data_IF_735598849848
#
_entry.id   IF_735598849848
#
_cell.length_a   1.000
_cell.length_b   1.000
_cell.length_c   1.000
_cell.angle_alpha   90.00
_cell.angle_beta   90.00
_cell.angle_gamma   90.00
#
_symmetry.space_group_name_H-M   'P 1'
#
loop_
_entity.id
_entity.type
_entity.pdbx_description
1 polymer ?
#
# COMPACT_ATOMS: atom_id res chain seq x y z
N UNK A 1 -11.01 34.54 15.46
CA UNK A 1 -12.03 33.91 14.67
C UNK A 1 -11.28 32.06 14.84
N UNK A 2 -11.86 31.12 15.66
CA UNK A 2 -10.89 29.88 15.26
C UNK A 2 -10.97 29.12 14.04
N UNK A 3 -9.81 29.04 13.24
CA UNK A 3 -10.01 27.97 12.04
C UNK A 3 -10.71 27.09 12.13
N UNK A 4 -12.03 26.57 11.24
CA UNK A 4 -12.86 25.55 10.84
C UNK A 4 -11.91 24.55 11.47
N UNK A 5 -12.73 23.15 12.07
CA UNK A 5 -11.86 21.93 11.97
C UNK A 5 -11.83 21.28 10.80
N UNK A 6 -10.69 20.78 10.61
CA UNK A 6 -10.09 19.99 9.43
C UNK A 6 -11.01 18.56 9.64
N UNK A 7 -11.43 17.67 10.27
CA UNK A 7 -12.18 16.60 10.86
C UNK A 7 -13.76 17.07 10.94
N UNK A 8 -13.78 17.15 9.37
CA UNK A 8 -15.55 17.13 9.53
C UNK A 8 -16.13 16.07 9.46
N UNK A 9 -17.24 15.64 10.11
CA UNK A 9 -17.77 14.19 9.52
C UNK A 9 -18.04 13.48 8.74
N UNK A 10 -17.68 14.07 7.65
CA UNK A 10 -17.76 13.50 6.30
C UNK A 10 -16.13 13.66 6.30
N UNK A 11 -15.42 13.48 6.38
CA UNK A 11 -13.78 13.64 6.65
C UNK A 11 -13.73 12.28 7.55
N UNK A 12 -14.20 12.62 8.64
CA UNK A 12 -14.20 11.22 9.73
C UNK A 12 -14.22 9.80 8.91
N UNK A 13 -15.53 9.65 8.29
CA UNK A 13 -16.55 8.92 7.77
C UNK A 13 -15.22 8.18 6.93
N UNK A 14 -14.96 9.11 5.65
CA UNK A 14 -14.01 8.48 4.91
C UNK A 14 -12.92 7.83 5.55
N UNK A 15 -12.12 8.54 6.74
CA UNK A 15 -11.36 7.76 7.43
C UNK A 15 -11.27 6.59 7.80
N UNK A 16 -12.48 6.47 8.66
CA UNK A 16 -12.95 5.42 9.22
C UNK A 16 -13.27 4.12 7.86
N UNK A 17 -14.22 4.47 6.68
CA UNK A 17 -14.31 4.04 5.42
C UNK A 17 -12.70 3.29 5.10
N UNK A 18 -12.22 4.02 4.49
CA UNK A 18 -10.88 3.65 3.98
C UNK A 18 -9.70 2.47 5.43
N UNK A 19 -9.60 3.18 6.35
CA UNK A 19 -9.09 2.61 7.30
C UNK A 19 -9.47 1.11 8.04
N UNK A 20 -10.94 1.30 7.77
CA UNK A 20 -11.57 -0.32 7.87
C UNK A 20 -11.28 -1.38 6.64
N UNK A 21 -11.27 -0.84 5.43
CA UNK A 21 -10.92 -1.48 4.11
C UNK A 21 -9.80 -2.03 4.08
N UNK A 22 -8.96 -0.78 4.87
CA UNK A 22 -7.14 -1.51 4.60
C UNK A 22 -7.25 -2.38 6.22
N UNK A 23 -7.74 -2.06 7.30
CA UNK A 23 -7.48 -2.86 8.25
C UNK A 23 -7.99 -4.84 7.86
N UNK A 24 -9.28 -4.69 6.90
CA UNK A 24 -9.90 -5.93 6.32
C UNK A 24 -8.78 -6.51 5.07
N UNK A 25 -7.92 -6.08 4.78
CA UNK A 25 -7.09 -6.13 3.80
C UNK A 25 -5.97 -7.06 4.40
N UNK A 26 -5.52 -6.02 5.33
CA UNK A 26 -4.25 -6.18 6.09
C UNK A 26 -4.23 -7.44 6.80
N UNK A 27 -5.68 -7.18 7.62
CA UNK A 27 -5.90 -9.47 8.08
C UNK A 27 -5.74 -10.08 7.68
N UNK A 28 -6.79 -9.96 6.06
CA UNK A 28 -6.64 -11.37 5.14
C UNK A 28 -5.12 -11.36 4.62
N UNK A 29 -4.31 -10.89 4.47
CA UNK A 29 -3.21 -10.37 3.93
C UNK A 29 -2.18 -11.60 4.64
N UNK A 30 -2.31 -11.20 6.52
CA UNK A 30 -1.39 -12.06 6.87
C UNK A 30 -2.28 -13.48 7.05
N UNK A 31 -3.44 -13.85 7.04
CA UNK A 31 -4.15 -15.23 7.70
C UNK A 31 -3.91 -15.96 6.59
N UNK A 32 -4.20 -15.46 5.26
CA UNK A 32 -4.94 -16.19 3.77
C UNK A 32 -3.38 -17.04 3.51
N UNK A 33 -2.31 -16.36 3.50
CA UNK A 33 -1.27 -17.50 3.17
C UNK A 33 -1.03 -18.46 3.49
N UNK A 34 -1.17 -18.54 5.11
CA UNK A 34 -1.11 -19.59 6.25
C UNK A 34 -2.12 -20.56 6.12
N UNK A 35 -3.49 -20.26 5.69
CA UNK A 35 -4.85 -21.08 5.66
C UNK A 35 -4.18 -22.27 4.45
N UNK A 36 -4.17 -20.87 3.31
CA UNK A 36 -3.83 -21.39 1.55
C UNK A 36 -2.66 -22.85 1.12
N UNK A 37 -1.71 -22.41 1.92
CA UNK A 37 -0.76 -23.58 2.15
C UNK A 37 -1.25 -24.47 2.97
N UNK A 38 -1.90 -24.49 4.40
CA UNK A 38 -2.29 -25.51 4.95
C UNK A 38 -3.08 -26.40 4.36
N UNK A 39 -4.17 -25.87 3.37
CA UNK A 39 -5.23 -26.37 2.23
C UNK A 39 -3.78 -27.35 1.08
N UNK A 40 -2.61 -26.99 1.94
CA UNK A 40 -1.92 -27.60 0.38
C UNK A 40 -1.70 -26.62 -0.80
N UNK A 41 -1.79 -25.76 -0.46
CA UNK A 41 -1.40 -24.56 -1.81
C UNK A 41 0.24 -24.59 -2.34
N UNK A 42 0.58 -23.84 -3.25
CA UNK A 42 1.79 -23.88 -3.35
C UNK A 42 1.88 -21.75 -2.98
N UNK A 43 3.01 -21.71 -2.86
CA UNK A 43 3.78 -20.43 -2.39
C UNK A 43 3.29 -19.48 -3.69
N UNK A 44 3.62 -20.21 -4.93
CA UNK A 44 2.87 -19.34 -6.01
C UNK A 44 1.78 -18.78 -6.38
N UNK A 45 1.07 -19.90 -5.20
CA UNK A 45 -0.47 -19.31 -5.47
C UNK A 45 -1.08 -18.43 -4.50
N UNK A 46 -0.16 -18.38 -3.47
CA UNK A 46 -0.03 -17.00 -2.54
C UNK A 46 0.45 -16.07 -3.30
N UNK A 47 1.58 -16.21 -4.05
CA UNK A 47 1.72 -14.63 -5.06
C UNK A 47 0.87 -14.38 -5.76
N UNK A 48 0.06 -15.20 -6.25
CA UNK A 48 -1.28 -14.72 -7.06
C UNK A 48 -2.33 -14.43 -6.40
N UNK A 49 -2.48 -14.80 -5.09
CA UNK A 49 -3.71 -13.87 -4.42
C UNK A 49 -3.23 -12.26 -3.94
N UNK A 50 -2.19 -12.40 -3.62
CA UNK A 50 -2.12 -10.38 -3.98
C UNK A 50 -2.03 -9.94 -4.94
N UNK A 51 -1.12 -10.46 -6.32
CA UNK A 51 -1.16 -10.00 -7.37
C UNK A 51 -2.44 -9.99 -8.01
N UNK A 52 -3.90 -11.04 -7.98
CA UNK A 52 -4.91 -10.72 -8.41
C UNK A 52 -5.78 -9.69 -7.72
N UNK A 53 -5.71 -9.40 -6.15
CA UNK A 53 -5.92 -8.48 -5.42
C UNK A 53 -5.51 -7.11 -5.61
N UNK A 54 -4.38 -7.02 -6.24
CA UNK A 54 -3.63 -5.40 -6.47
C UNK A 54 -4.36 -5.69 -7.89
N UNK A 55 -3.93 -6.01 -8.72
CA UNK A 55 -4.23 -5.65 -10.28
C UNK A 55 -5.78 -5.30 -10.19
N UNK A 56 -6.32 -5.79 -9.81
CA UNK A 56 -8.11 -5.81 -9.99
C UNK A 56 -8.26 -4.20 -9.28
N UNK A 57 -7.62 -3.95 -8.21
CA UNK A 57 -7.54 -2.41 -7.55
C UNK A 57 -6.78 -0.77 -8.03
N UNK A 58 -5.80 -2.11 -9.28
CA UNK A 58 -4.46 -1.02 -9.88
C UNK A 58 -5.69 -0.43 -11.26
N UNK A 59 -5.97 -1.76 -11.70
CA UNK A 59 -6.97 -1.26 -13.15
C UNK A 59 -8.51 -0.20 -12.20
N UNK A 60 -8.45 -0.11 -11.06
CA UNK A 60 -9.86 0.31 -10.99
C UNK A 60 -9.93 1.51 -10.58
N UNK A 61 -9.00 1.77 -9.84
CA UNK A 61 -8.42 2.84 -9.15
C UNK A 61 -8.49 4.58 -10.35
N UNK A 62 -8.16 4.36 -11.10
CA UNK A 62 -7.98 5.46 -12.51
C UNK A 62 -9.57 5.80 -13.11
N UNK A 63 -10.47 4.92 -12.95
CA UNK A 63 -11.78 4.89 -13.53
C UNK A 63 -12.71 5.39 -12.20
N UNK A 64 -12.33 4.92 -10.95
CA UNK A 64 -13.07 5.27 -9.72
C UNK A 64 -13.16 6.87 -9.74
N UNK A 65 -11.96 7.65 -10.23
CA UNK A 65 -11.92 9.21 -10.23
C UNK A 65 -12.88 9.73 -10.96
N UNK A 66 -12.68 9.45 -12.16
CA UNK A 66 -14.02 9.86 -12.80
C UNK A 66 -15.14 9.53 -12.91
N UNK A 67 -15.67 8.02 -12.34
CA UNK A 67 -17.15 7.95 -11.26
C UNK A 67 -17.54 8.45 -10.42
N UNK A 68 -16.51 8.87 -9.55
CA UNK A 68 -16.63 9.79 -8.58
C UNK A 68 -17.28 11.54 -8.92
N UNK A 69 -15.97 12.04 -9.88
CA UNK A 69 -17.01 13.02 -10.76
C UNK A 69 -18.36 13.26 -11.26
N UNK A 70 -18.79 12.28 -12.00
CA UNK A 70 -19.55 11.67 -13.06
C UNK A 70 -20.98 11.67 -11.30
N UNK A 71 -20.72 10.87 -10.58
CA UNK A 71 -22.15 9.58 -10.32
C UNK A 71 -21.86 10.29 -8.58
N UNK A 72 -20.76 11.24 -8.61
CA UNK A 72 -21.03 11.04 -6.85
C UNK A 72 -19.96 10.04 -5.84
N UNK A 73 -19.64 10.39 -4.76
CA UNK A 73 -18.38 9.54 -4.18
C UNK A 73 -19.52 8.23 -3.54
N UNK A 74 -20.73 8.52 -2.86
CA UNK A 74 -21.36 7.87 -2.09
C UNK A 74 -22.24 6.50 -3.28
N UNK A 75 -22.82 7.13 -4.13
CA UNK A 75 -22.95 6.32 -5.22
C UNK A 75 -22.40 5.51 -6.07
N UNK A 76 -20.82 5.88 -6.17
CA UNK A 76 -19.68 4.91 -6.51
C UNK A 76 -19.36 3.45 -5.36
N UNK A 77 -18.95 4.16 -4.55
CA UNK A 77 -19.05 3.14 -2.99
C UNK A 77 -19.77 2.45 -2.78
N UNK A 78 -21.10 2.74 -2.66
CA UNK A 78 -22.11 1.66 -2.74
C UNK A 78 -22.17 0.07 -3.57
N UNK A 79 -21.43 0.18 -4.82
CA UNK A 79 -21.58 -0.99 -5.42
C UNK A 79 -20.30 -1.69 -5.16
N UNK A 80 -19.14 -0.65 -4.92
CA UNK A 80 -17.72 -1.29 -4.51
C UNK A 80 -18.12 -1.90 -2.56
N UNK A 81 -18.93 -1.34 -1.75
CA UNK A 81 -18.94 -2.37 -0.42
C UNK A 81 -19.97 -3.54 -0.99
N UNK A 82 -20.82 -3.51 -1.82
CA UNK A 82 -21.31 -4.79 -2.02
C UNK A 82 -21.05 -5.30 -2.25
N UNK A 83 -19.43 -5.59 -3.48
CA UNK A 83 -18.44 -6.24 -3.77
C UNK A 83 -17.74 -7.09 -2.93
N UNK A 84 -17.24 -6.18 -2.15
CA UNK A 84 -16.70 -6.84 -0.43
C UNK A 84 -17.26 -7.62 0.19
N UNK A 85 -18.20 -6.74 0.66
CA UNK A 85 -19.15 -7.36 1.40
C UNK A 85 -19.68 -9.21 1.14
N UNK A 86 -19.67 -9.61 -0.43
CA UNK A 86 -20.34 -10.47 -1.18
C UNK A 86 -18.97 -11.62 -1.22
N UNK A 87 -17.71 -10.86 -1.18
CA UNK A 87 -16.74 -11.62 -1.28
C UNK A 87 -16.59 -12.02 0.29
N UNK A 88 -16.50 -11.42 1.08
CA UNK A 88 -15.96 -11.52 2.57
C UNK A 88 -17.00 -12.54 3.23
N UNK A 89 -18.44 -12.46 2.44
CA UNK A 89 -19.20 -13.74 2.69
C UNK A 89 -19.12 -14.77 2.37
N UNK A 90 -18.09 -15.00 0.95
CA UNK A 90 -18.13 -16.24 0.39
C UNK A 90 -16.80 -17.23 0.67
N UNK A 91 -15.66 -15.81 1.15
CA UNK A 91 -14.27 -16.63 1.51
C UNK A 91 -14.71 -18.15 2.70
N UNK A 92 -15.88 -18.32 3.07
CA UNK A 92 -15.79 -19.51 4.13
C UNK A 92 -16.45 -20.38 3.38
N UNK A 93 -16.65 -20.51 2.50
CA UNK A 93 -17.16 -21.45 1.03
C UNK A 93 -16.39 -21.69 0.51
N UNK A 94 -15.40 -20.98 0.24
CA UNK A 94 -14.33 -21.77 -0.90
C UNK A 94 -13.70 -22.79 -0.62
N UNK A 95 -13.61 -23.40 -1.79
CA UNK A 95 -13.11 -24.92 -1.84
C UNK A 95 -11.66 -25.40 -2.73
N UNK A 96 -10.77 -24.82 -1.70
CA UNK A 96 -9.07 -24.77 -2.17
C UNK A 96 -8.87 -23.44 -2.51
N UNK A 97 -7.32 -23.77 -2.95
CA UNK A 97 -6.38 -22.87 -3.14
C UNK A 97 -7.03 -21.72 -4.10
N UNK A 98 -7.36 -22.37 -5.36
CA UNK A 98 -8.05 -21.63 -6.57
C UNK A 98 -9.24 -21.03 -6.47
N UNK A 99 -10.12 -21.21 -5.44
CA UNK A 99 -10.96 -20.34 -5.19
C UNK A 99 -10.82 -19.22 -4.15
N UNK A 100 -9.61 -19.38 -3.27
CA UNK A 100 -9.70 -18.09 -2.86
C UNK A 100 -8.64 -17.30 -3.58
N UNK A 101 -7.79 -17.73 -4.39
CA UNK A 101 -7.14 -16.79 -5.54
C UNK A 101 -8.39 -15.93 -6.54
N UNK A 102 -9.44 -16.35 -6.81
CA UNK A 102 -10.13 -15.74 -7.45
C UNK A 102 -11.66 -14.71 -6.55
N UNK A 103 -11.61 -14.91 -5.50
CA UNK A 103 -12.19 -14.21 -4.35
C UNK A 103 -11.56 -13.07 -4.36
N UNK A 104 -9.85 -12.78 -4.04
CA UNK A 104 -9.27 -11.98 -4.19
C UNK A 104 -9.45 -10.65 -5.24
N UNK A 105 -9.98 -11.07 -6.18
CA UNK A 105 -10.37 -10.27 -7.34
C UNK A 105 -11.69 -9.06 -6.94
N UNK A 106 -12.66 -9.97 -5.69
CA UNK A 106 -13.54 -8.99 -5.46
C UNK A 106 -12.86 -8.36 -4.27
N UNK A 107 -11.92 -8.47 -3.29
CA UNK A 107 -11.18 -8.09 -2.75
C UNK A 107 -10.83 -6.59 -3.63
N UNK A 108 -9.79 -7.10 -4.33
CA UNK A 108 -9.49 -5.64 -4.76
C UNK A 108 -10.12 -4.64 -5.81
N UNK A 109 -11.41 -5.39 -5.87
CA UNK A 109 -12.19 -4.57 -6.07
C UNK A 109 -12.97 -3.67 -5.56
N UNK A 110 -13.31 -4.03 -3.92
CA UNK A 110 -13.82 -3.23 -2.79
C UNK A 110 -12.78 -2.46 -2.60
N UNK A 111 -11.28 -2.63 -2.24
CA UNK A 111 -10.21 -1.97 -2.16
C UNK A 111 -10.01 -0.75 -2.98
N UNK A 112 -9.80 -1.71 -4.32
CA UNK A 112 -9.74 -0.21 -5.57
C UNK A 112 -10.73 1.39 -5.77
N UNK A 113 -12.04 0.88 -5.35
CA UNK A 113 -13.48 1.37 -5.29
C UNK A 113 -13.51 2.61 -3.80
N UNK A 114 -13.29 1.67 -2.67
CA UNK A 114 -13.63 2.21 -1.60
C UNK A 114 -12.60 3.17 -1.29
N UNK A 115 -11.32 3.00 -1.04
CA UNK A 115 -10.27 3.51 -0.72
C UNK A 115 -10.30 4.77 -1.76
N UNK A 116 -10.01 4.91 -2.72
CA UNK A 116 -10.23 5.70 -4.00
C UNK A 116 -11.27 7.00 -3.68
N UNK A 117 -12.08 6.48 -3.80
CA UNK A 117 -13.78 7.43 -3.88
C UNK A 117 -13.53 7.83 -2.12
N UNK A 118 -13.06 7.31 -1.41
CA UNK A 118 -13.05 7.98 -0.21
C UNK A 118 -11.61 8.74 0.31
N UNK A 119 -10.76 9.03 -0.41
CA UNK A 119 -9.60 9.90 -0.64
C UNK A 119 -10.00 10.97 -1.63
N UNK A 120 -10.57 10.58 -2.66
CA UNK A 120 -11.35 11.75 -3.81
C UNK A 120 -12.20 12.99 -2.86
N UNK A 121 -13.36 12.16 -1.75
CA UNK A 121 -14.36 12.98 -1.49
C UNK A 121 -13.85 13.32 -0.06
N UNK A 122 -12.23 12.86 0.37
CA UNK A 122 -11.26 13.67 1.31
C UNK A 122 -10.88 14.87 0.85
N UNK A 123 -10.43 15.09 -0.64
CA UNK A 123 -9.76 16.23 -1.45
C UNK A 123 -11.07 17.12 -1.51
N UNK A 124 -12.13 16.21 -1.86
CA UNK A 124 -13.26 17.71 -2.52
C UNK A 124 -13.82 18.37 -1.56
N UNK A 125 -14.16 17.42 0.17
CA UNK A 125 -14.52 17.76 1.02
C UNK A 125 -13.64 18.77 1.97
N UNK A 126 -12.35 18.85 1.74
CA UNK A 126 -11.43 19.96 2.36
C UNK A 126 -10.87 21.16 1.71
N UNK A 127 -10.98 22.06 2.37
CA UNK A 127 -10.47 23.49 1.95
C UNK A 127 -9.28 23.59 0.91
N UNK A 128 -8.97 24.08 0.28
CA UNK A 128 -8.00 24.25 -1.09
C UNK A 128 -6.80 24.27 -0.63
N UNK A 129 -6.43 25.64 0.38
CA UNK A 129 -5.49 25.88 1.42
C UNK A 129 -5.09 24.56 2.65
N UNK A 130 -5.83 23.74 2.70
CA UNK A 130 -6.08 22.75 3.72
C UNK A 130 -6.10 21.31 3.02
N UNK A 131 -5.81 20.97 1.48
CA UNK A 131 -6.17 19.74 1.14
C UNK A 131 -5.23 18.92 1.49
N UNK A 132 -3.80 19.12 1.48
CA UNK A 132 -2.71 18.58 1.49
C UNK A 132 -2.78 18.12 3.06
N UNK A 133 -3.16 18.74 4.09
CA UNK A 133 -3.14 18.26 5.39
C UNK A 133 -4.18 16.98 5.61
N UNK A 134 -5.13 17.38 4.91
CA UNK A 134 -6.42 16.31 5.03
C UNK A 134 -5.93 15.06 3.99
N UNK A 135 -4.97 15.17 3.13
CA UNK A 135 -4.36 14.17 2.77
C UNK A 135 -3.63 13.23 3.48
N UNK A 136 -2.78 13.97 4.16
CA UNK A 136 -1.80 13.37 5.34
C UNK A 136 -2.64 12.89 6.29
N UNK A 137 -3.32 13.16 7.10
CA UNK A 137 -4.59 12.40 7.93
C UNK A 137 -4.97 11.33 7.36
N UNK A 138 -5.26 11.15 5.97
CA UNK A 138 -5.94 10.39 5.27
C UNK A 138 -5.02 8.69 4.93
N UNK A 139 -3.90 8.80 4.57
CA UNK A 139 -2.67 8.47 4.85
C UNK A 139 -2.15 7.61 6.04
N UNK A 140 -2.06 8.43 6.81
CA UNK A 140 -1.52 8.40 8.38
C UNK A 140 -3.00 7.18 8.61
N UNK A 141 -4.19 7.52 8.74
CA UNK A 141 -5.20 6.21 8.75
C UNK A 141 -5.13 5.13 7.72
N UNK A 142 -4.47 5.03 7.12
CA UNK A 142 -4.14 3.76 6.16
C UNK A 142 -2.73 3.10 6.60
N UNK A 143 -2.00 3.88 7.26
CA UNK A 143 -0.32 3.56 7.94
C UNK A 143 -1.03 2.96 9.51
N UNK A 144 -2.20 3.35 10.38
CA UNK A 144 -2.21 2.76 11.26
C UNK A 144 -3.38 1.25 11.04
N UNK A 145 -3.71 1.48 10.09
CA UNK A 145 -4.55 0.49 9.65
C UNK A 145 -4.15 -1.40 9.00
N UNK A 146 -2.45 -0.76 8.81
CA UNK A 146 -1.08 -1.65 8.47
C UNK A 146 -0.50 -2.12 9.75
N UNK A 147 -0.78 -1.12 10.82
CA UNK A 147 -0.38 -1.39 12.43
C UNK A 147 -1.54 -2.43 13.06
N UNK A 148 -2.86 -2.13 13.19
CA UNK A 148 -3.75 -2.87 13.48
C UNK A 148 -3.88 -4.35 13.27
N UNK A 149 -3.92 -4.28 11.25
CA UNK A 149 -4.84 -5.49 10.52
C UNK A 149 -3.86 -6.14 11.28
N UNK A 150 -2.74 -6.97 10.30
CA UNK A 150 -2.20 -8.33 10.56
C UNK A 150 -2.12 -8.63 12.09
N UNK A 151 -1.17 -8.04 13.19
CA UNK A 151 -1.26 -8.07 14.37
C UNK A 151 -2.67 -9.17 15.11
N UNK A 152 -4.23 -8.23 14.55
CA UNK A 152 -5.34 -8.61 14.69
C UNK A 152 -5.62 -9.64 13.74
N UNK A 153 -5.40 -9.83 12.89
CA UNK A 153 -5.59 -11.28 11.95
C UNK A 153 -5.12 -11.83 12.17
N UNK A 154 -3.66 -12.09 12.51
CA UNK A 154 -2.90 -13.34 13.84
C UNK A 154 -3.48 -14.29 14.91
N UNK A 155 -3.54 -12.81 16.11
CA UNK A 155 -4.27 -13.18 16.91
C UNK A 155 -5.25 -13.57 17.14
N UNK A 156 -6.23 -13.12 16.14
CA UNK A 156 -7.72 -14.33 15.41
C UNK A 156 -7.46 -15.68 15.27
N UNK A 157 -6.68 -15.57 13.88
CA UNK A 157 -6.11 -17.18 13.81
C UNK A 157 -5.84 -18.08 14.71
N UNK A 158 -4.54 -17.32 15.62
CA UNK A 158 -3.77 -18.01 16.57
C UNK A 158 -5.23 -18.65 16.85
N UNK A 159 -6.12 -18.37 17.42
CA UNK A 159 -7.21 -18.40 18.92
C UNK A 159 -8.03 -19.55 18.70
N UNK A 160 -8.84 -19.01 17.24
CA UNK A 160 -10.11 -19.26 16.60
C UNK A 160 -10.41 -19.87 15.14
N UNK A 161 -8.56 -19.97 14.56
CA UNK A 161 -8.77 -20.45 13.17
C UNK A 161 -9.00 -19.02 12.12
N UNK A 162 -9.27 -20.13 10.82
CA UNK A 162 -9.48 -18.69 9.76
C UNK A 162 -10.94 -18.42 9.85
N UNK A 163 -12.13 -18.97 10.08
CA UNK A 163 -13.11 -19.08 9.95
C UNK A 163 -13.46 -17.63 10.57
N UNK A 164 -12.56 -17.33 11.83
CA UNK A 164 -12.99 -16.38 12.48
C UNK A 164 -12.35 -15.12 12.04
N UNK A 165 -11.12 -15.22 11.37
CA UNK A 165 -10.59 -13.96 10.57
C UNK A 165 -11.98 -13.82 10.14
N UNK A 166 -12.04 -14.68 8.98
CA UNK A 166 -13.58 -14.25 7.92
C UNK A 166 -14.80 -13.51 8.67
N UNK A 167 -15.45 -14.38 9.76
CA UNK A 167 -16.47 -13.20 10.21
C UNK A 167 -16.08 -12.01 11.07
N UNK A 168 -14.51 -11.93 11.70
CA UNK A 168 -13.99 -10.30 11.92
C UNK A 168 -14.28 -9.47 10.75
N UNK A 169 -13.53 -10.13 9.73
CA UNK A 169 -13.29 -9.05 8.71
C UNK A 169 -15.00 -9.26 7.79
N UNK A 170 -15.93 -10.19 7.58
CA UNK A 170 -17.29 -9.83 7.39
C UNK A 170 -18.05 -8.75 8.15
N UNK A 171 -18.06 -8.81 9.59
CA UNK A 171 -18.38 -7.34 10.45
C UNK A 171 -17.83 -6.20 10.16
N UNK A 172 -16.37 -5.90 10.30
CA UNK A 172 -16.03 -4.93 9.43
C UNK A 172 -16.74 -4.28 8.35
N UNK A 173 -16.52 -5.18 7.48
CA UNK A 173 -17.39 -4.76 6.02
C UNK A 173 -18.82 -4.57 6.25
N UNK A 174 -19.36 -5.18 7.26
CA UNK A 174 -21.15 -4.49 7.40
C UNK A 174 -20.92 -3.08 8.13
N UNK A 175 -19.67 -2.87 8.91
CA UNK A 175 -19.41 -1.34 9.29
C UNK A 175 -19.18 -0.35 8.73
N UNK A 176 -18.80 -0.91 7.70
CA UNK A 176 -18.06 0.23 6.56
C UNK A 176 -19.93 0.32 5.83
N UNK A 177 -19.90 -1.21 5.07
CA UNK A 177 -21.15 -0.64 4.40
C UNK A 177 -22.48 0.09 5.14
N UNK A 178 -22.65 0.22 6.71
CA UNK A 178 -23.03 1.51 7.31
C UNK A 178 -22.67 2.63 7.37
N UNK A 179 -21.36 2.65 7.62
CA UNK A 179 -21.02 4.07 7.46
C UNK A 179 -21.46 5.00 6.27
N UNK A 180 -21.17 3.82 4.73
CA UNK A 180 -21.15 4.57 3.42
C UNK A 180 -23.17 5.09 3.88
N UNK A 181 -23.79 3.85 4.17
CA UNK A 181 -25.49 4.41 3.96
C UNK A 181 -25.97 5.51 4.83
N UNK A 182 -24.69 5.94 5.67
CA UNK A 182 -25.06 7.17 6.35
C UNK A 182 -24.36 7.98 6.08
N UNK A 183 -23.40 8.08 5.16
CA UNK A 183 -22.69 8.92 4.51
C UNK A 183 -23.61 10.04 3.78
N UNK A 184 -23.29 11.34 4.57
CA UNK A 184 -23.68 12.48 3.85
C UNK A 184 -22.66 13.16 2.85
N UNK A 185 -22.53 12.67 1.75
CA UNK A 185 -21.68 13.60 0.39
C UNK A 185 -22.20 14.57 0.20
N UNK A 186 -21.43 15.51 -0.02
CA UNK A 186 -21.72 17.06 -0.82
C UNK A 186 -22.54 17.10 -2.13
N UNK A 187 -23.22 17.69 -2.13
CA UNK A 187 -23.57 17.73 -4.05
C UNK A 187 -21.81 18.23 -4.86
N UNK A 188 -22.18 16.98 -6.08
CA UNK A 188 -21.60 17.21 -6.94
C UNK A 188 -21.00 18.69 -7.29
N UNK A 189 -19.75 19.21 -6.89
CA UNK A 189 -19.07 19.92 -7.60
C UNK A 189 -18.47 20.02 -9.22
N UNK A 190 -19.58 20.48 -9.74
CA UNK A 190 -18.37 20.09 -11.58
C UNK A 190 -17.14 20.70 -11.68
N UNK A 191 -16.27 20.21 -11.00
CA UNK A 191 -15.26 20.85 -11.41
C UNK A 191 -14.52 19.90 -12.66
N UNK A 192 -14.54 20.26 -13.71
CA UNK A 192 -14.17 19.88 -15.40
C UNK A 192 -12.94 19.12 -15.06
N UNK A 193 -13.19 17.70 -15.39
CA UNK A 193 -12.56 16.74 -15.75
C UNK A 193 -10.95 16.66 -16.63
N UNK A 194 -9.88 17.42 -15.95
CA UNK A 194 -9.21 17.26 -17.16
C UNK A 194 -8.89 16.03 -17.42
N UNK A 195 -8.86 15.71 -18.87
CA UNK A 195 -8.47 14.69 -19.74
C UNK A 195 -7.36 13.36 -19.02
N UNK A 196 -8.16 12.71 -18.68
CA UNK A 196 -7.25 11.68 -18.44
C UNK A 196 -5.92 10.92 -19.48
N UNK A 197 -4.68 10.88 -18.74
CA UNK A 197 -3.47 11.26 -18.53
C UNK A 197 -3.04 9.74 -17.85
N UNK A 198 -3.11 8.11 -18.67
CA UNK A 198 -2.85 7.36 -18.17
C UNK A 198 -1.17 7.27 -17.55
N UNK A 199 -0.53 7.80 -18.07
CA UNK A 199 1.05 7.59 -18.22
C UNK A 199 1.76 9.41 -18.25
N UNK A 200 2.32 9.91 -17.25
CA UNK A 200 3.03 10.98 -17.72
C UNK A 200 4.73 10.48 -17.84
N UNK A 201 5.35 10.94 -18.93
CA UNK A 201 6.63 10.47 -18.97
C UNK A 201 7.37 11.48 -18.34
N UNK A 202 7.28 12.19 -17.40
CA UNK A 202 8.67 13.05 -16.52
C UNK A 202 8.10 12.19 -14.76
N UNK A 203 7.24 11.62 -15.16
CA UNK A 203 7.73 10.55 -13.68
C UNK A 203 8.09 9.29 -14.17
N UNK A 204 8.04 8.67 -15.05
CA UNK A 204 9.03 7.53 -15.42
C UNK A 204 10.16 7.00 -15.17
N UNK A 205 10.73 7.66 -14.81
CA UNK A 205 12.36 7.26 -14.10
C UNK A 205 11.92 7.43 -13.08
N UNK A 206 10.82 8.12 -11.53
CA UNK A 206 10.59 8.40 -10.69
C UNK A 206 9.82 6.41 -10.32
N UNK A 207 9.15 6.62 -11.46
CA UNK A 207 8.00 5.32 -11.45
C UNK A 207 8.14 3.93 -11.72
N UNK A 208 9.46 3.98 -12.33
CA UNK A 208 10.13 2.92 -12.41
C UNK A 208 11.62 2.31 -11.60
N UNK A 209 11.79 3.69 -10.77
CA UNK A 209 12.73 3.53 -9.21
C UNK A 209 11.15 3.07 -8.12
N UNK A 210 10.03 3.41 -8.23
CA UNK A 210 9.22 2.49 -6.91
C UNK A 210 8.64 0.96 -7.53
N UNK A 211 8.32 0.96 -8.89
CA UNK A 211 8.33 -0.25 -9.33
C UNK A 211 9.39 -1.39 -8.89
N UNK A 212 10.75 -1.32 -8.82
CA UNK A 212 11.69 -1.70 -8.62
C UNK A 212 11.84 -2.05 -7.22
N UNK A 213 11.40 -0.96 -6.12
CA UNK A 213 11.86 -1.09 -5.17
C UNK A 213 10.76 -2.04 -4.42
N UNK A 214 9.30 -1.19 -4.67
CA UNK A 214 7.94 -2.07 -4.28
C UNK A 214 8.11 -3.54 -4.75
N UNK A 215 8.96 -4.55 -5.55
CA UNK A 215 9.09 -6.22 -5.60
C UNK A 215 9.37 -6.34 -4.23
N UNK A 216 10.06 -5.95 -3.65
CA UNK A 216 10.33 -6.74 -2.06
C UNK A 216 9.45 -6.11 -1.09
N UNK A 217 8.75 -5.12 -1.07
CA UNK A 217 7.41 -5.03 -0.04
C UNK A 217 6.36 -5.56 -0.06
N UNK A 218 5.88 -6.69 -1.76
CA UNK A 218 5.21 -7.72 -1.13
C UNK A 218 5.64 -8.78 -0.44
N UNK A 219 6.61 -8.95 -0.37
CA UNK A 219 7.18 -10.58 0.49
C UNK A 219 7.25 -9.85 1.99
N UNK A 220 6.75 -8.89 2.10
CA UNK A 220 6.21 -8.11 3.83
C UNK A 220 5.08 -8.91 4.03
N UNK A 221 4.30 -9.23 3.10
CA UNK A 221 2.59 -9.08 3.40
C UNK A 221 2.61 -10.90 2.79
N UNK A 222 2.96 -10.85 1.78
CA UNK A 222 2.58 -12.39 1.48
C UNK A 222 3.87 -13.68 2.06
N UNK A 223 4.88 -13.35 2.41
CA UNK A 223 5.91 -14.21 2.28
C UNK A 223 6.24 -14.65 4.26
N UNK A 224 6.17 -13.43 4.47
CA UNK A 224 6.72 -13.24 6.17
C UNK A 224 6.06 -13.91 7.39
N UNK A 225 4.31 -14.23 6.59
CA UNK A 225 3.57 -14.48 7.80
C UNK A 225 4.19 -16.13 7.27
N UNK A 226 4.87 -17.06 6.04
CA UNK A 226 4.79 -17.80 6.61
C UNK A 226 6.73 -18.45 6.56
N UNK A 227 7.33 -17.86 6.49
CA UNK A 227 8.58 -17.91 6.94
C UNK A 227 8.67 -17.58 8.46
N UNK A 228 8.12 -16.64 9.38
CA UNK A 228 7.78 -17.00 10.17
C UNK A 228 7.30 -18.18 10.89
N UNK A 229 6.43 -18.48 9.99
CA UNK A 229 5.93 -20.21 10.97
C UNK A 229 6.97 -21.14 10.23
N UNK A 230 7.46 -21.76 9.21
CA UNK A 230 8.50 -22.03 8.77
C UNK A 230 9.80 -22.43 9.52
N UNK A 231 9.88 -21.10 10.76
CA UNK A 231 11.32 -20.89 11.41
C UNK A 231 10.73 -20.98 12.80
N UNK A 232 9.61 -21.27 13.09
CA UNK A 232 8.81 -21.37 14.65
C UNK A 232 8.97 -19.95 15.45
N UNK A 233 9.20 -19.13 14.69
CA UNK A 233 9.18 -17.41 15.05
C UNK A 233 7.53 -16.70 14.66
N UNK A 234 6.33 -17.70 14.94
CA UNK A 234 5.50 -16.92 14.35
C UNK A 234 4.78 -16.22 15.77
N UNK A 235 4.94 -16.56 16.78
CA UNK A 235 5.17 -15.34 18.08
C UNK A 235 5.72 -14.18 18.00
N UNK A 236 6.29 -13.83 17.23
CA UNK A 236 7.26 -12.75 17.52
C UNK A 236 7.00 -11.86 15.90
N UNK A 237 5.54 -13.01 15.09
CA UNK A 237 5.35 -11.84 14.05
C UNK A 237 4.55 -10.35 14.07
N UNK A 238 3.27 -10.52 15.36
CA UNK A 238 2.69 -9.56 15.40
C UNK A 238 3.48 -8.29 16.11
N UNK A 239 4.63 -8.64 16.57
CA UNK A 239 5.93 -7.49 16.81
C UNK A 239 6.53 -7.02 16.07
N UNK A 240 6.83 -7.79 14.94
CA UNK A 240 7.28 -7.40 13.96
C UNK A 240 6.54 -5.92 12.69
N UNK A 241 5.17 -6.15 12.86
CA UNK A 241 4.63 -5.37 12.33
C UNK A 241 3.90 -4.68 12.97
N UNK A 242 3.96 -4.11 14.67
CA UNK A 242 3.38 -3.77 15.34
C UNK A 242 5.00 -2.26 15.43
N UNK A 243 6.01 -2.42 15.25
CA UNK A 243 7.48 -2.39 15.38
C UNK A 243 8.08 -1.73 14.38
N UNK A 244 7.29 -2.24 12.92
CA UNK A 244 7.31 -1.44 11.66
C UNK A 244 6.75 -0.35 11.53
N UNK A 245 5.62 -0.71 12.22
CA UNK A 245 4.14 0.41 12.17
C UNK A 245 4.88 2.21 12.66
N UNK A 246 5.08 1.59 14.24
CA UNK A 246 5.69 2.42 15.02
C UNK A 246 7.06 3.22 14.02
N UNK A 247 8.15 2.80 13.35
CA UNK A 247 8.69 2.94 13.01
C UNK A 247 8.40 4.05 11.51
N UNK A 248 7.70 3.96 11.02
CA UNK A 248 6.64 4.21 9.93
C UNK A 248 6.07 5.73 10.56
N UNK A 249 5.18 5.64 11.65
CA UNK A 249 4.55 6.68 12.16
C UNK A 249 5.38 7.60 12.16
N UNK A 250 6.64 7.40 13.68
CA UNK A 250 7.72 7.76 14.21
C UNK A 250 8.41 8.87 12.93
N UNK A 251 9.19 7.63 11.89
CA UNK A 251 9.47 8.78 10.45
C UNK A 251 8.79 9.40 10.23
N UNK A 252 7.70 9.67 9.72
CA UNK A 252 6.58 10.48 9.39
C UNK A 252 6.65 11.80 10.07
N UNK A 253 6.87 11.53 11.01
CA UNK A 253 6.40 12.92 12.13
C UNK A 253 7.55 13.59 12.78
N UNK A 254 8.55 12.82 13.17
CA UNK A 254 9.62 13.44 13.44
C UNK A 254 10.83 13.66 11.82
N UNK A 255 11.14 13.38 10.94
CA UNK A 255 11.37 13.70 9.41
C UNK A 255 10.80 14.47 8.38
N UNK A 256 9.44 14.83 9.35
CA UNK A 256 9.03 16.00 8.74
C UNK A 256 9.72 17.28 7.88
N UNK A 257 9.65 17.44 6.50
CA UNK A 257 10.63 18.61 5.82
C UNK A 257 11.83 18.12 5.94
N UNK A 258 12.79 17.13 6.34
CA UNK A 258 13.78 17.00 6.54
C UNK A 258 14.18 16.93 4.70
N UNK A 259 13.71 16.36 4.09
CA UNK A 259 13.83 16.24 2.77
C UNK A 259 13.83 17.69 1.36
N UNK A 260 13.11 18.71 2.23
CA UNK A 260 12.82 19.93 1.99
C UNK A 260 14.42 20.38 2.07
N UNK A 261 14.66 20.25 3.54
CA UNK A 261 16.43 21.24 4.26
C UNK A 261 17.83 20.65 3.29
N UNK A 262 17.70 19.17 3.17
CA UNK A 262 18.88 18.58 2.63
C UNK A 262 18.68 18.39 1.46
N UNK A 263 17.65 17.89 0.86
CA UNK A 263 17.39 17.54 -0.70
C UNK A 263 16.90 16.39 -0.55
N UNK A 264 16.12 16.05 -1.84
CA UNK A 264 15.43 14.85 -1.86
C UNK A 264 16.59 13.69 -1.76
N UNK A 265 17.17 13.59 -2.77
CA UNK A 265 17.92 12.59 -3.51
C UNK A 265 19.09 12.15 -1.99
N UNK A 266 19.40 13.32 -0.76
CA UNK A 266 19.82 13.29 -0.02
C UNK A 266 18.69 12.15 1.22
N UNK A 267 17.78 12.11 0.97
CA UNK A 267 16.52 11.26 1.94
C UNK A 267 16.36 9.82 1.39
N UNK A 268 16.40 10.16 -0.21
CA UNK A 268 16.09 8.42 -1.14
C UNK A 268 16.73 7.88 -0.92
N UNK A 269 18.10 8.27 -1.21
CA UNK A 269 18.94 7.17 -1.26
C UNK A 269 19.10 6.40 0.26
N UNK A 270 19.59 6.92 1.21
CA UNK A 270 19.71 5.97 2.61
C UNK A 270 18.36 5.61 2.80
N UNK A 271 17.22 5.63 2.32
CA UNK A 271 15.69 5.29 2.87
C UNK A 271 15.24 4.01 2.03
N UNK A 272 15.90 4.22 0.54
CA UNK A 272 15.86 2.83 -0.03
C UNK A 272 17.03 1.55 0.40
N UNK A 273 18.35 2.59 0.99
CA UNK A 273 19.18 1.49 1.47
C UNK A 273 18.73 0.72 2.62
N UNK A 274 18.50 1.55 3.39
CA UNK A 274 17.60 0.51 4.83
C UNK A 274 16.73 -0.38 4.52
N UNK A 275 16.01 0.35 3.29
CA UNK A 275 14.85 -1.04 2.90
C UNK A 275 15.77 -2.34 2.34
N UNK A 276 16.59 -2.27 1.44
CA UNK A 276 17.32 -3.04 0.87
C UNK A 276 18.08 -4.15 2.06
N UNK A 277 18.78 -3.43 3.06
CA UNK A 277 19.46 -4.07 4.06
C UNK A 277 19.16 -4.68 5.02
N UNK A 278 17.11 -4.37 4.98
CA UNK A 278 15.91 -5.26 5.76
C UNK A 278 15.83 -6.26 5.12
N UNK A 279 16.14 -6.46 3.85
CA UNK A 279 15.43 -7.27 2.89
C UNK A 279 16.95 -8.52 3.00
N UNK A 280 18.02 -8.33 3.21
CA UNK A 280 19.39 -8.88 3.37
C UNK A 280 19.52 -9.74 4.40
N UNK A 281 18.97 -9.08 5.49
CA UNK A 281 18.79 -9.32 6.84
C UNK A 281 17.83 -10.66 7.25
N UNK A 282 16.63 -9.99 6.50
CA UNK A 282 15.60 -11.10 6.67
C UNK A 282 15.92 -12.53 5.21
N UNK A 283 16.92 -12.34 4.81
CA UNK A 283 17.55 -13.23 3.99
C UNK A 283 18.39 -14.06 5.07
N UNK A 284 18.67 -14.16 6.33
CA UNK A 284 20.08 -15.00 6.96
C UNK A 284 19.08 -15.52 7.74
N UNK A 285 19.43 -16.20 8.29
CA UNK A 285 19.05 -17.38 9.14
C UNK A 285 17.63 -17.04 10.09
N UNK A 286 16.94 -17.17 10.66
CA UNK A 286 16.03 -16.63 11.28
C UNK A 286 15.77 -16.58 12.54
N UNK A 287 15.95 -15.29 13.43
CA UNK A 287 16.62 -15.02 14.64
C UNK A 287 15.30 -13.84 14.91
N UNK A 288 14.84 -13.58 16.41
CA UNK A 288 14.11 -12.62 16.71
C UNK A 288 14.85 -11.35 16.52
N UNK A 289 15.97 -11.32 17.12
CA UNK A 289 16.65 -9.58 16.58
C UNK A 289 16.70 -9.74 15.65
N UNK A 290 16.90 -10.31 14.75
CA UNK A 290 16.84 -10.25 13.34
C UNK A 290 15.72 -9.83 12.40
N UNK A 291 14.41 -10.11 13.05
CA UNK A 291 13.57 -9.95 12.81
C UNK A 291 13.21 -8.05 13.14
N UNK A 292 13.53 -8.07 14.22
CA UNK A 292 13.37 -6.72 15.02
C UNK A 292 14.57 -5.75 14.57
N UNK A 293 15.58 -6.13 14.10
CA UNK A 293 16.12 -4.74 13.19
C UNK A 293 15.88 -4.67 11.74
N UNK A 294 14.96 -6.09 10.87
CA UNK A 294 14.38 -5.59 9.32
C UNK A 294 13.10 -4.94 9.76
N UNK A 295 12.50 -4.71 10.59
CA UNK A 295 11.39 -4.23 11.41
C UNK A 295 11.63 -2.57 11.25
N UNK A 296 12.66 -2.29 12.09
CA UNK A 296 12.86 -1.20 12.21
C UNK A 296 13.75 -0.58 10.54
N UNK A 297 14.39 -1.26 10.15
CA UNK A 297 15.00 -0.54 9.05
C UNK A 297 14.41 -0.44 8.01
N UNK A 298 13.09 -1.29 7.78
CA UNK A 298 12.50 -1.18 6.11
C UNK A 298 11.04 -0.20 6.80
N UNK A 299 11.03 -0.21 7.97
CA UNK A 299 10.09 1.12 8.56
C UNK A 299 10.47 2.70 8.29
N UNK A 300 11.28 2.27 8.80
CA UNK A 300 12.52 3.90 8.30
C UNK A 300 12.93 4.04 6.74
N UNK A 301 12.97 3.03 6.41
CA UNK A 301 13.13 3.03 5.06
C UNK A 301 11.68 3.66 3.99
N UNK A 302 10.55 2.88 4.54
CA UNK A 302 9.28 2.97 3.70
C UNK A 302 8.54 4.31 4.05
N UNK A 303 8.76 5.08 5.43
CA UNK A 303 8.69 5.82 6.08
C UNK A 303 8.54 7.73 5.03
N UNK A 304 9.95 7.35 4.23
CA UNK A 304 10.58 8.49 3.86
C UNK A 304 11.13 8.28 2.06
N UNK A 305 11.00 7.04 1.90
CA UNK A 305 11.02 6.82 0.53
C UNK A 305 9.88 7.38 -0.66
N UNK A 306 8.76 6.99 -0.14
CA UNK A 306 7.83 6.78 -1.28
C UNK A 306 6.91 8.68 -0.61
N UNK A 307 7.06 9.28 -0.11
CA UNK A 307 6.52 10.62 0.29
C UNK A 307 7.53 11.27 -0.45
N UNK A 308 9.08 11.46 -0.09
CA UNK A 308 10.05 12.23 -0.58
C UNK A 308 9.57 11.62 -2.15
N UNK A 309 10.01 10.57 -2.85
CA UNK A 309 9.72 10.46 -4.12
C UNK A 309 8.80 10.92 -4.70
N UNK A 310 7.82 11.11 -4.45
CA UNK A 310 6.34 12.08 -4.73
C UNK A 310 6.47 13.40 -4.93
N UNK A 311 6.76 13.78 -3.16
CA UNK A 311 7.52 15.37 -4.05
C UNK A 311 8.18 15.87 -4.69
N UNK A 312 9.16 14.50 -4.82
CA UNK A 312 10.19 14.96 -6.10
C UNK A 312 9.87 14.91 -7.64
N UNK A 313 8.58 14.55 -7.82
CA UNK A 313 8.08 14.25 -9.08
C UNK A 313 7.03 15.45 -8.90
N UNK A 314 6.36 16.06 -7.83
CA UNK A 314 5.86 16.96 -7.90
C UNK A 314 6.44 18.41 -8.76
N UNK A 315 7.48 18.22 -7.63
CA UNK A 315 8.88 19.93 -7.68
C UNK A 315 8.93 19.90 -9.29
N UNK A 316 9.12 18.57 -10.20
CA UNK A 316 9.35 18.69 -11.35
C UNK A 316 8.59 18.25 -12.73
N UNK A 317 7.35 18.83 -11.97
CA UNK A 317 6.41 18.46 -13.01
C UNK A 317 5.19 19.70 -13.32
N UNK A 318 4.90 20.19 -13.80
CA UNK A 318 4.14 21.63 -14.25
C UNK A 318 2.85 21.34 -13.64
N UNK A 319 2.12 22.26 -13.33
CA UNK A 319 0.96 22.35 -12.36
C UNK A 319 0.37 21.69 -12.61
N UNK A 320 -0.05 21.80 -14.49
CA UNK A 320 -1.19 20.80 -14.99
C UNK A 320 -1.12 19.88 -15.81
N UNK A 321 0.26 19.08 -14.80
CA UNK A 321 0.57 17.58 -15.24
C UNK A 321 0.47 17.08 -13.75
N UNK A 322 0.39 17.51 -12.98
CA UNK A 322 1.01 17.07 -11.51
C UNK A 322 -0.36 15.96 -10.85
N UNK A 323 -1.36 15.82 -11.24
CA UNK A 323 -2.54 14.33 -11.10
C UNK A 323 -2.07 13.61 -11.86
N UNK A 324 -1.58 13.58 -13.31
CA UNK A 324 -1.18 12.46 -13.71
C UNK A 324 -0.23 12.01 -13.55
N UNK A 325 1.44 12.78 -12.92
CA UNK A 325 2.20 12.29 -12.88
C UNK A 325 2.17 11.52 -11.59
N UNK A 326 1.48 11.85 -10.34
CA UNK A 326 1.23 11.42 -9.16
C UNK A 326 0.22 9.72 -9.26
N UNK A 327 -0.75 10.04 -10.90
CA UNK A 327 -1.01 8.37 -10.61
C UNK A 327 -0.21 7.64 -11.31
N UNK A 328 0.77 8.06 -12.24
CA UNK A 328 1.48 7.45 -12.49
C UNK A 328 2.18 6.53 -11.65
N UNK A 329 2.76 7.19 -10.92
CA UNK A 329 3.77 7.05 -9.40
C UNK A 329 3.11 5.82 -8.49
N UNK A 330 1.47 6.09 -8.56
CA UNK A 330 1.03 5.56 -7.55
C UNK A 330 0.96 4.23 -8.61
N UNK A 331 0.19 3.95 -9.72
CA UNK A 331 0.19 2.68 -10.50
C UNK A 331 1.29 2.10 -10.54
N UNK A 332 2.67 2.75 -10.21
CA UNK A 332 3.54 1.69 -10.28
C UNK A 332 4.20 1.19 -9.07
N UNK A 333 3.49 1.72 -7.64
CA UNK A 333 3.36 1.56 -6.73
C UNK A 333 2.67 -0.21 -6.53
N UNK A 334 1.25 -0.26 -6.89
CA UNK A 334 1.06 -1.51 -7.51
C UNK A 334 1.35 -2.48 -8.43
N UNK A 335 1.88 -1.60 -9.65
CA UNK A 335 2.73 -2.90 -10.87
C UNK A 335 4.41 -3.30 -9.64
N UNK A 336 5.01 -2.77 -8.79
CA UNK A 336 5.83 -3.27 -8.45
C UNK A 336 5.44 -4.26 -7.04
N UNK A 337 4.33 -4.06 -6.92
CA UNK A 337 3.54 -5.20 -5.99
C UNK A 337 3.31 -6.56 -6.37
N UNK A 338 2.52 -6.58 -7.86
CA UNK A 338 2.29 -7.65 -8.42
C UNK A 338 3.32 -8.54 -8.87
N UNK A 339 4.06 -7.51 -9.29
CA UNK A 339 5.26 -7.86 -10.03
C UNK A 339 6.25 -8.82 -8.72
N UNK A 340 6.46 -7.93 -7.86
CA UNK A 340 6.88 -8.69 -6.42
C UNK A 340 6.46 -10.15 -5.44
N UNK A 341 5.22 -10.01 -5.82
CA UNK A 341 4.26 -11.23 -4.77
C UNK A 341 4.39 -12.59 -5.92
N UNK A 342 4.72 -12.44 -7.48
CA UNK A 342 4.78 -12.91 -8.65
C UNK A 342 6.23 -13.82 -8.72
N UNK A 343 7.04 -13.01 -8.57
CA UNK A 343 8.91 -13.28 -8.62
C UNK A 343 9.06 -13.89 -7.23
N UNK A 344 9.03 -13.05 -5.65
CA UNK A 344 8.99 -13.75 -4.91
C UNK A 344 8.50 -15.42 -4.73
N UNK A 345 7.61 -15.41 -4.56
CA UNK A 345 6.43 -16.19 -4.46
C UNK A 345 7.04 -17.41 -5.58
N UNK A 346 7.33 -17.48 -6.97
CA UNK A 346 7.83 -18.58 -7.37
C UNK A 346 9.21 -18.54 -7.21
N UNK A 347 10.23 -17.51 -6.27
CA UNK A 347 11.50 -17.52 -6.05
C UNK A 347 11.51 -18.53 -5.14
N UNK A 348 10.49 -18.20 -3.63
CA UNK A 348 9.99 -18.88 -2.79
C UNK A 348 9.71 -20.51 -3.28
N UNK A 349 9.11 -20.51 -3.46
CA UNK A 349 8.58 -21.91 -4.40
C UNK A 349 9.60 -22.68 -4.57
N UNK A 350 10.45 -22.56 -5.28
CA UNK A 350 11.34 -23.05 -6.26
C UNK A 350 13.03 -23.13 -5.62
N UNK A 351 13.27 -22.41 -4.92
CA UNK A 351 14.74 -22.31 -4.34
C UNK A 351 14.63 -22.19 -2.39
N UNK A 352 13.62 -21.08 -1.78
CA UNK A 352 13.43 -20.50 -0.37
C UNK A 352 13.21 -19.41 -0.18
N UNK A 353 12.91 -19.24 0.65
CA UNK A 353 12.35 -18.03 1.33
C UNK A 353 13.24 -16.97 1.89
N UNK A 354 14.99 -17.55 1.33
CA UNK A 354 15.87 -16.52 1.50
C UNK A 354 16.53 -16.18 0.29
N UNK A 355 15.97 -16.65 -0.68
CA UNK A 355 16.25 -16.50 -2.27
C UNK A 355 15.29 -15.68 -2.02
N UNK A 356 13.94 -15.75 -1.55
CA UNK A 356 12.85 -14.46 -1.89
C UNK A 356 13.02 -13.26 -1.73
N UNK A 357 13.77 -13.25 -0.36
CA UNK A 357 14.31 -12.07 0.43
C UNK A 357 15.01 -11.72 -0.27
N UNK A 358 16.10 -12.23 -0.82
CA UNK A 358 17.25 -11.93 -1.71
C UNK A 358 16.52 -11.03 -3.31
N UNK A 359 15.99 -11.94 -3.85
CA UNK A 359 14.89 -11.40 -5.15
C UNK A 359 14.12 -9.99 -4.63
N UNK A 360 13.75 -9.90 -3.23
CA UNK A 360 13.50 -8.31 -2.91
C UNK A 360 14.45 -7.33 -2.80
N UNK A 361 15.67 -7.91 -2.26
CA UNK A 361 16.76 -6.89 -2.17
C UNK A 361 17.41 -6.40 -3.05
N UNK A 362 17.91 -7.55 -4.11
CA UNK A 362 17.73 -6.78 -6.08
C UNK A 362 17.09 -6.05 -6.32
N UNK A 363 16.08 -6.31 -6.30
CA UNK A 363 14.75 -5.17 -6.74
C UNK A 363 14.83 -4.02 -6.26
N UNK A 364 15.46 -3.78 -4.98
CA UNK A 364 15.51 -2.40 -3.85
C UNK A 364 16.47 -1.77 -4.60
N UNK A 365 17.92 -2.81 -4.61
CA UNK A 365 18.96 -2.62 -5.41
C UNK A 365 19.01 -1.76 -6.66
N UNK A 366 18.01 -2.47 -7.73
CA UNK A 366 18.20 -2.21 -9.07
C UNK A 366 17.36 -0.79 -9.05
N UNK A 367 16.31 -0.43 -8.25
CA UNK A 367 15.75 0.73 -8.06
C UNK A 367 16.71 1.64 -7.52
N UNK A 368 17.34 1.38 -6.53
CA UNK A 368 18.33 2.56 -5.74
C UNK A 368 19.47 3.12 -7.42
N UNK A 369 20.16 1.99 -7.57
CA UNK A 369 20.96 2.36 -8.90
C UNK A 369 19.89 3.23 -9.91
N UNK A 370 19.07 2.71 -10.49
CA UNK A 370 17.90 3.37 -11.49
C UNK A 370 18.14 4.65 -11.25
N UNK A 371 17.44 5.12 -9.42
CA UNK A 371 17.09 6.08 -9.13
C UNK A 371 18.70 7.14 -9.04
N UNK A 372 19.92 6.56 -8.76
CA UNK A 372 21.41 7.07 -8.95
C UNK A 372 21.61 7.64 -9.96
N UNK A 373 21.50 6.49 -10.91
CA UNK A 373 22.07 6.74 -12.12
C UNK A 373 21.01 8.16 -13.26
N UNK A 374 20.15 7.98 -13.02
CA UNK A 374 18.76 9.18 -13.25
C UNK A 374 19.61 10.95 -12.68
N UNK A 375 19.39 10.73 -11.28
CA UNK A 375 19.81 11.79 -10.54
C UNK A 375 21.02 12.24 -11.28
N UNK A 376 22.11 11.53 -11.79
CA UNK A 376 23.87 12.16 -12.06
C UNK A 376 23.16 12.17 -13.65
N UNK A 377 22.41 12.04 -14.37
CA UNK A 377 22.14 12.60 -15.34
C UNK A 377 21.14 13.80 -15.61
N UNK A 378 20.37 14.12 -14.77
CA UNK A 378 19.86 15.51 -14.44
C UNK A 378 20.49 16.46 -14.27
N UNK A 379 21.58 15.80 -13.35
CA UNK A 379 22.68 17.08 -12.33
C UNK A 379 23.84 17.89 -13.82
N UNK A 380 24.11 16.73 -14.66
CA UNK A 380 25.09 17.02 -15.99
C UNK A 380 24.39 17.60 -16.82
N UNK A 381 23.11 17.47 -17.13
CA UNK A 381 22.62 18.44 -17.93
C UNK A 381 21.93 19.24 -17.85
N UNK A 382 21.67 19.94 -16.08
CA UNK A 382 21.45 21.10 -15.53
C UNK A 382 22.95 21.96 -15.82
N UNK A 383 24.19 21.07 -15.47
CA UNK A 383 25.24 22.40 -15.78
C UNK A 383 25.81 22.44 -17.29
N UNK A 384 25.58 21.62 -18.29
CA UNK A 384 25.31 21.82 -19.47
C UNK A 384 24.91 23.06 -20.04
N UNK A 385 23.57 23.24 -19.73
CA UNK A 385 22.60 24.43 -19.69
C UNK A 385 22.93 25.32 -18.91
N UNK A 386 23.43 25.96 -18.35
CA UNK A 386 24.01 26.36 -17.16
C UNK A 386 25.44 27.04 -17.89
N UNK A 387 26.01 26.57 -18.84
CA UNK A 387 27.95 27.35 -19.62
C UNK A 387 28.69 26.80 -18.14
N UNK A 388 28.08 25.72 -17.25
CA UNK A 388 29.78 25.65 -15.95
C UNK A 388 29.78 24.05 -16.25
#
# INVERSE_FOLDING_TARGET
MTAPSLITPTIAACLAISGGVHVVIYLLNATLPLHVVGLGGSKTQVGLLFATSTTVSMILRPLVGGWVDRFGARRVMLPGVAVLLATLLLLPLAAGPAAYVALMAGLGCGNGVLATAAGVLVAQASPAARRGEALSVYFLATALSFAAGPPLGLAVYARAGIQSCFAVAAGLGAVIALLILILKAPALGTAPSQGFRWFNRRALPAAATVVCVNIGYSSIYAFLPLYALASGLEGSLGWFYVLFAICIITGRLTLRGLSDRIGRARVIVPAVTLTTLSYLVLARPPQVPALAAAAIMLGAGVAMFYPTLLALVVDRTPEAERGSAMGTLSGSFDLGSVLGSLLVGFTVERVSFAAGFYTAAIGALAGLTLFVVTERRVAVLRRSTLGV
#
